data_IF_043190671893
#
_entry.id   IF_043190671893
#
_cell.length_a   1.000
_cell.length_b   1.000
_cell.length_c   1.000
_cell.angle_alpha   90.00
_cell.angle_beta   90.00
_cell.angle_gamma   90.00
#
_symmetry.space_group_name_H-M   'P 1'
#
loop_
_entity.id
_entity.type
_entity.pdbx_description
1 polymer ?
#
# COMPACT_ATOMS: atom_id res chain seq x y z
N UNK A 1 -11.23 -37.85 1.14
CA UNK A 1 -10.82 -37.30 1.24
C UNK A 1 -10.60 -36.56 1.23
N UNK A 2 -10.57 -36.61 1.27
CA UNK A 2 -10.26 -36.07 0.48
C UNK A 2 -9.60 -35.26 1.01
N UNK A 3 -9.56 -34.57 1.04
CA UNK A 3 -9.62 -34.19 1.19
C UNK A 3 -9.26 -32.92 1.47
N UNK A 4 -9.56 -33.27 1.52
CA UNK A 4 -9.23 -32.61 1.92
C UNK A 4 -8.58 -31.81 1.81
N UNK A 5 -8.79 -32.11 2.36
CA UNK A 5 -7.85 -31.11 2.25
C UNK A 5 -7.81 -30.80 1.85
N UNK A 6 -7.77 -30.45 1.91
CA UNK A 6 -6.43 -29.41 2.10
C UNK A 6 -7.31 -28.96 1.65
N UNK A 7 -7.30 -28.54 1.58
CA UNK A 7 -7.07 -27.74 1.83
C UNK A 7 -7.18 -27.29 1.84
N UNK A 8 -6.31 -27.48 2.20
CA UNK A 8 -5.47 -26.41 3.01
C UNK A 8 -5.32 -26.13 3.08
N UNK A 9 -5.54 -26.47 3.02
CA UNK A 9 -4.54 -25.45 3.33
C UNK A 9 -4.31 -24.54 3.28
N UNK A 10 -4.44 -24.44 3.17
CA UNK A 10 -4.41 -24.19 2.94
C UNK A 10 -3.85 -23.09 3.28
N UNK A 11 -4.02 -22.90 3.72
CA UNK A 11 -3.61 -22.33 3.67
C UNK A 11 -3.13 -21.63 3.27
N UNK A 12 -2.68 -21.52 3.67
CA UNK A 12 -2.09 -21.01 3.81
C UNK A 12 -1.69 -19.61 3.89
N UNK A 13 -1.39 -19.48 4.03
CA UNK A 13 -0.28 -18.62 4.10
C UNK A 13 -0.47 -18.30 6.10
N UNK A 14 -0.61 -18.55 6.81
CA UNK A 14 -0.66 -18.08 8.08
C UNK A 14 0.26 -17.76 8.11
N UNK A 15 1.43 -18.31 7.79
CA UNK A 15 2.70 -17.99 8.07
C UNK A 15 3.83 -16.97 7.08
N UNK A 16 2.39 -16.42 6.12
CA UNK A 16 2.91 -14.98 5.91
C UNK A 16 2.18 -14.24 7.16
N UNK A 17 1.68 -13.94 7.90
CA UNK A 17 1.50 -13.18 9.05
C UNK A 17 2.20 -11.96 9.14
N UNK A 18 1.94 -11.01 8.74
CA UNK A 18 2.89 -9.55 8.95
C UNK A 18 1.99 -8.89 10.63
N UNK A 19 2.58 -9.48 11.91
CA UNK A 19 2.05 -8.34 12.76
C UNK A 19 1.98 -6.68 12.43
N UNK A 20 1.28 -5.93 12.79
CA UNK A 20 1.28 -4.41 13.02
C UNK A 20 2.65 -4.36 13.61
N UNK A 21 2.57 -2.78 13.13
CA UNK A 21 4.24 -2.47 13.40
C UNK A 21 4.25 -1.40 15.00
N UNK A 22 4.96 -1.71 15.47
CA UNK A 22 4.69 0.00 17.13
C UNK A 22 5.40 0.88 15.94
N UNK A 23 5.03 1.44 17.15
CA UNK A 23 4.84 3.13 16.55
C UNK A 23 6.70 3.81 16.16
N UNK A 24 7.48 3.10 16.84
CA UNK A 24 9.04 3.02 16.67
C UNK A 24 9.02 2.57 15.06
N UNK A 25 8.61 1.04 15.05
CA UNK A 25 9.05 1.01 14.25
C UNK A 25 8.30 1.15 12.82
N UNK A 26 7.38 2.20 12.79
CA UNK A 26 6.53 3.06 11.42
C UNK A 26 7.51 3.64 11.60
N UNK A 27 8.05 4.71 12.60
CA UNK A 27 9.04 5.51 12.73
C UNK A 27 10.09 5.60 12.03
N UNK A 28 10.79 4.70 11.98
CA UNK A 28 11.94 3.99 11.21
C UNK A 28 11.43 3.46 10.54
N UNK A 29 10.50 3.32 9.37
CA UNK A 29 10.71 3.08 8.39
C UNK A 29 9.91 3.73 7.54
N UNK A 30 9.70 5.04 8.18
CA UNK A 30 8.75 6.57 7.33
C UNK A 30 10.54 7.13 6.95
N UNK A 31 11.11 6.82 7.27
CA UNK A 31 12.88 7.78 7.06
C UNK A 31 13.27 7.03 5.73
N UNK A 32 12.46 5.83 5.22
CA UNK A 32 12.76 5.72 4.14
C UNK A 32 12.07 5.79 2.89
N UNK A 33 10.36 6.01 3.14
CA UNK A 33 9.57 6.96 2.62
C UNK A 33 8.91 8.17 3.30
N UNK A 34 10.36 9.19 3.12
CA UNK A 34 9.81 10.39 4.00
C UNK A 34 8.49 10.82 3.29
N UNK A 35 8.33 10.82 1.84
CA UNK A 35 7.06 11.65 1.31
C UNK A 35 5.67 11.04 2.33
N UNK A 36 5.64 9.82 3.09
CA UNK A 36 4.39 9.86 3.42
C UNK A 36 4.60 10.14 4.93
N UNK A 37 3.14 10.33 6.05
CA UNK A 37 3.26 9.99 7.05
C UNK A 37 2.42 9.27 7.69
N UNK A 38 2.47 9.12 9.06
CA UNK A 38 1.33 8.10 9.73
C UNK A 38 0.08 8.99 10.58
N UNK A 39 -1.11 8.45 10.06
CA UNK A 39 -2.18 9.06 10.39
C UNK A 39 -2.79 7.60 11.41
N UNK A 40 -3.39 7.98 12.62
CA UNK A 40 -3.80 6.79 13.45
C UNK A 40 -3.22 5.65 13.01
N UNK A 41 -4.10 4.51 12.40
CA UNK A 41 -3.69 3.26 12.14
C UNK A 41 -3.51 3.38 10.60
N UNK A 42 -2.77 4.08 9.85
CA UNK A 42 -2.33 4.06 8.70
C UNK A 42 -1.20 4.90 8.48
N UNK A 43 -0.70 4.71 7.28
CA UNK A 43 0.77 5.81 6.26
C UNK A 43 -0.82 6.28 5.12
N UNK A 44 -0.51 7.88 4.69
CA UNK A 44 -0.70 8.42 3.53
C UNK A 44 0.21 9.26 2.58
N UNK A 45 0.07 9.44 1.70
CA UNK A 45 0.48 10.54 0.82
C UNK A 45 -0.18 11.35 -0.33
N UNK A 46 0.03 12.38 -0.54
CA UNK A 46 -0.71 12.98 -1.19
C UNK A 46 0.13 13.16 -2.82
N UNK A 47 -0.03 12.23 -3.69
CA UNK A 47 0.58 12.65 -4.96
C UNK A 47 -0.32 13.66 -5.89
N UNK A 48 0.38 14.86 -6.33
CA UNK A 48 0.47 15.55 -7.08
C UNK A 48 0.44 15.61 -8.43
N UNK A 49 -0.81 15.69 -9.72
CA UNK A 49 0.17 16.00 -10.92
C UNK A 49 -0.32 16.87 -11.83
N UNK A 50 -0.06 16.98 -13.08
CA UNK A 50 -0.46 17.77 -14.01
C UNK A 50 -1.86 18.26 -14.21
N UNK A 51 -2.57 17.61 -13.92
CA UNK A 51 -3.91 17.66 -14.26
C UNK A 51 -4.54 16.29 -13.82
N UNK A 52 -5.98 16.20 -14.13
CA UNK A 52 -6.94 14.48 -14.07
C UNK A 52 -6.40 13.41 -14.22
N UNK A 53 -6.11 13.83 -16.24
CA UNK A 53 -5.64 12.49 -16.66
C UNK A 53 -4.67 11.95 -16.49
N UNK A 54 -3.48 12.50 -15.59
CA UNK A 54 -2.71 12.18 -15.32
C UNK A 54 -2.53 11.38 -13.67
N UNK A 55 -3.33 12.09 -13.07
CA UNK A 55 -4.10 11.52 -11.82
C UNK A 55 -4.19 10.51 -11.96
N UNK A 56 -5.64 9.96 -12.83
CA UNK A 56 -6.22 8.40 -13.10
C UNK A 56 -5.47 7.84 -13.75
N UNK A 57 -4.10 8.46 -14.81
CA UNK A 57 -3.35 7.10 -15.33
C UNK A 57 -2.27 6.75 -13.77
N UNK A 58 -2.06 7.50 -13.19
CA UNK A 58 -1.36 7.02 -11.56
C UNK A 58 -1.84 5.87 -11.03
N UNK A 59 -3.35 6.16 -10.77
CA UNK A 59 -4.45 5.59 -10.37
C UNK A 59 -4.20 3.91 -10.82
N UNK A 60 -4.26 4.10 -12.11
CA UNK A 60 -4.46 2.92 -12.71
C UNK A 60 -3.07 1.79 -12.76
N UNK A 61 -2.38 2.24 -12.77
CA UNK A 61 -0.97 1.64 -12.25
C UNK A 61 -0.99 1.25 -10.60
N UNK A 62 -0.90 2.08 -10.12
CA UNK A 62 -1.10 1.72 -8.70
C UNK A 62 -2.51 0.59 -8.33
N UNK A 63 -3.26 0.74 -9.06
CA UNK A 63 -4.52 -0.40 -8.94
C UNK A 63 -3.87 -1.98 -9.76
N UNK A 64 -3.42 -2.00 -10.73
CA UNK A 64 -2.21 -2.91 -10.77
C UNK A 64 -1.68 -3.60 -10.24
N UNK A 65 -0.98 -2.68 -9.38
CA UNK A 65 0.19 -3.40 -8.65
C UNK A 65 -0.67 -3.68 -7.36
N UNK A 66 -1.71 -3.36 -6.98
CA UNK A 66 -2.40 -3.75 -5.68
C UNK A 66 -3.10 -5.01 -5.81
N UNK A 67 -3.59 -4.90 -6.80
CA UNK A 67 -4.22 -6.18 -7.37
C UNK A 67 -3.01 -7.31 -7.26
N UNK A 68 -1.91 -7.01 -7.87
CA UNK A 68 -0.82 -8.55 -8.14
C UNK A 68 -0.60 -8.30 -7.07
N UNK A 69 -0.32 -7.86 -5.67
CA UNK A 69 -0.08 -8.22 -4.21
C UNK A 69 -0.98 -8.54 -3.31
N UNK A 70 -2.41 -8.10 -3.80
CA UNK A 70 -3.55 -8.73 -3.07
C UNK A 70 -3.48 -7.54 -1.92
N UNK A 71 -2.83 -6.05 -1.69
CA UNK A 71 -2.88 -5.56 -0.80
C UNK A 71 -3.50 -4.01 -1.14
N UNK A 72 -4.14 -3.63 -1.14
CA UNK A 72 -5.29 -2.53 -1.36
C UNK A 72 -5.14 -1.63 -0.89
N UNK A 73 -4.86 -0.03 -1.24
CA UNK A 73 -5.14 1.51 -1.09
C UNK A 73 -6.38 1.63 -0.76
N UNK A 74 -6.54 2.56 0.45
CA UNK A 74 -7.57 3.41 0.24
C UNK A 74 -7.12 4.63 -1.09
N UNK A 75 -8.17 4.94 -1.61
CA UNK A 75 -7.72 6.03 -3.17
C UNK A 75 -8.51 6.75 -3.10
N UNK A 76 -8.17 8.38 -2.91
CA UNK A 76 -9.20 9.54 -2.71
C UNK A 76 -8.38 10.61 -4.10
N UNK A 77 -9.17 10.66 -5.04
CA UNK A 77 -8.88 11.20 -5.94
C UNK A 77 -9.80 12.43 -6.55
N UNK A 78 -8.82 13.73 -6.26
CA UNK A 78 -9.26 15.40 -6.35
C UNK A 78 -8.68 16.18 -7.36
N UNK A 79 -9.19 15.61 -8.24
CA UNK A 79 -8.28 16.34 -9.75
C UNK A 79 -7.19 16.06 -10.18
N UNK A 80 -6.08 17.17 -9.80
CA UNK A 80 -4.68 16.50 -9.92
C UNK A 80 -3.96 15.54 -8.56
N UNK A 81 -4.73 16.14 -7.73
CA UNK A 81 -4.24 15.11 -6.34
C UNK A 81 -4.94 13.68 -6.22
N UNK A 82 -3.76 13.04 -5.77
CA UNK A 82 -4.01 11.47 -5.38
C UNK A 82 -3.42 11.29 -4.45
N UNK A 83 -4.40 10.59 -3.05
CA UNK A 83 -4.70 10.41 -1.37
C UNK A 83 -4.38 9.28 -1.43
N UNK A 84 -2.93 8.68 -1.15
CA UNK A 84 -3.21 6.66 -1.10
C UNK A 84 -2.86 7.01 0.16
N UNK A 85 -3.99 5.68 1.29
CA UNK A 85 -3.94 6.10 2.61
C UNK A 85 -3.74 3.95 2.31
N UNK A 86 -2.78 3.60 3.25
CA UNK A 86 -2.30 2.23 3.64
C UNK A 86 -2.52 1.80 5.01
N UNK A 87 -3.13 0.49 5.15
CA UNK A 87 -3.11 -0.12 6.37
C UNK A 87 -3.89 -1.20 6.28
N UNK A 88 -3.17 -2.08 7.15
CA UNK A 88 -3.83 -4.11 7.50
C UNK A 88 -4.59 -3.99 8.13
N UNK A 89 -5.95 -4.11 7.54
CA UNK A 89 -6.85 -3.86 8.57
C UNK A 89 -6.80 -5.81 9.06
N UNK A 90 -6.80 -6.80 8.06
CA UNK A 90 -5.99 -7.71 9.21
C UNK A 90 -5.45 -7.87 10.51
N UNK A 91 -4.77 -6.94 10.44
CA UNK A 91 -3.42 -6.97 11.84
C UNK A 91 -3.93 -5.68 12.76
N UNK A 92 -4.89 -4.98 12.24
CA UNK A 92 -5.12 -3.99 12.81
C UNK A 92 -3.91 -2.54 13.14
N UNK A 93 -3.70 -2.23 11.76
CA UNK A 93 -2.31 -1.56 11.68
C UNK A 93 -1.00 -1.94 10.59
N UNK A 94 -0.77 -0.50 10.78
CA UNK A 94 0.35 -0.60 9.63
C UNK A 94 1.58 -1.72 9.98
N UNK A 95 2.03 -2.40 8.33
CA UNK A 95 2.58 -3.91 8.23
C UNK A 95 3.71 -3.22 7.47
N UNK A 96 4.93 -4.35 7.69
CA UNK A 96 5.65 -4.29 6.32
C UNK A 96 5.11 -4.00 5.36
N UNK A 97 3.56 -5.11 5.13
CA UNK A 97 3.34 -5.12 3.54
C UNK A 97 2.85 -3.88 2.75
N UNK A 98 2.70 -2.29 3.91
CA UNK A 98 2.23 -1.13 3.74
C UNK A 98 3.18 -0.03 3.07
N UNK A 99 4.69 -0.49 3.89
CA UNK A 99 5.90 0.21 3.54
C UNK A 99 6.28 -0.18 2.16
N UNK A 100 6.34 -2.03 1.94
CA UNK A 100 6.30 -2.50 0.73
C UNK A 100 5.57 -1.92 -0.80
N UNK A 101 4.08 -1.82 -0.10
CA UNK A 101 3.46 -0.63 -1.01
C UNK A 101 3.80 0.82 -1.47
N UNK A 102 3.92 1.04 -0.20
CA UNK A 102 4.17 2.71 -0.60
C UNK A 102 5.59 2.39 -1.09
N UNK A 103 6.92 1.82 -1.21
CA UNK A 103 7.93 2.13 -1.93
C UNK A 103 7.72 2.26 -3.27
N UNK A 104 6.42 0.96 -3.53
CA UNK A 104 6.58 0.92 -5.27
C UNK A 104 5.36 1.92 -5.96
N UNK A 105 4.55 2.02 -5.03
CA UNK A 105 4.05 3.39 -5.39
C UNK A 105 4.96 4.70 -5.26
N UNK A 106 5.54 4.50 -4.83
CA UNK A 106 6.48 6.24 -4.70
C UNK A 106 7.70 5.69 -6.15
N UNK A 107 7.86 4.24 -6.38
CA UNK A 107 8.53 4.29 -7.75
C UNK A 107 7.76 4.52 -9.27
N UNK A 108 6.38 4.07 -8.85
CA UNK A 108 5.83 4.05 -9.88
C UNK A 108 5.78 5.78 -10.30
N UNK A 109 5.64 6.82 -8.87
CA UNK A 109 5.57 8.10 -9.45
C UNK A 109 6.92 8.64 -9.98
N UNK A 110 7.77 8.43 -9.86
CA UNK A 110 9.47 9.07 -9.78
C UNK A 110 9.47 7.79 -11.18
N UNK A 111 8.91 7.55 -11.74
CA UNK A 111 9.38 6.64 -12.84
C UNK A 111 8.67 7.21 -13.86
N UNK A 112 7.11 7.34 -13.91
CA UNK A 112 6.62 7.47 -15.07
C UNK A 112 5.61 9.55 -14.80
N UNK A 113 6.20 9.74 -13.92
CA UNK A 113 5.30 11.10 -13.97
C UNK A 113 5.88 12.29 -13.12
N UNK A 114 7.28 12.36 -12.67
CA UNK A 114 8.04 13.11 -12.57
C UNK A 114 8.95 13.67 -13.77
N UNK A 115 9.05 14.82 -13.74
CA UNK A 115 9.74 15.30 -14.94
C UNK A 115 11.04 15.41 -14.68
#
# INVERSE_FOLDING_TARGET
MTTVIARTPQKKPQFKIMPALTTQEISLHLKVVPDWSKRAQTICRVFKFEGFLMSMAFVRRIAKQAQKTNHHPDIDIRFDRVKLTLTTHDEGGVTEKDFSLARECDGVFTKFFVL
#
